data_IF_661959348239
#
_entry.id   IF_661959348239
#
_cell.length_a   1.000
_cell.length_b   1.000
_cell.length_c   1.000
_cell.angle_alpha   90.00
_cell.angle_beta   90.00
_cell.angle_gamma   90.00
#
_symmetry.space_group_name_H-M   'P 1'
#
loop_
_entity.id
_entity.type
_entity.pdbx_description
1 polymer ?
#
# COMPACT_ATOMS: atom_id res chain seq x y z
N UNK A 1 13.77 5.07 -4.71
CA UNK A 1 12.50 5.37 -3.99
C UNK A 1 11.42 4.47 -4.21
N UNK A 2 10.52 3.61 -4.22
CA UNK A 2 9.59 2.95 -4.69
C UNK A 2 8.16 3.89 -4.57
N UNK A 3 7.26 4.12 -6.00
CA UNK A 3 6.40 5.15 -5.71
C UNK A 3 5.27 4.49 -6.18
N UNK A 4 4.32 4.12 -5.31
CA UNK A 4 3.30 3.73 -5.32
C UNK A 4 1.75 3.78 -4.90
N UNK A 5 1.58 5.40 -5.30
CA UNK A 5 0.20 5.71 -4.56
C UNK A 5 0.11 7.15 -4.84
N UNK A 6 -0.79 7.65 -4.95
CA UNK A 6 -0.92 9.17 -5.33
C UNK A 6 -1.89 10.04 -4.84
N UNK A 7 -2.09 9.78 -3.36
CA UNK A 7 -2.84 10.01 -2.00
C UNK A 7 -3.46 11.67 -1.91
N UNK A 8 -1.91 12.39 -2.12
CA UNK A 8 -2.00 13.46 -2.05
C UNK A 8 -2.33 14.12 -3.66
N UNK A 9 -1.72 13.76 -4.64
CA UNK A 9 -2.08 14.16 -5.77
C UNK A 9 -1.44 13.97 -6.81
N UNK A 10 -1.57 14.46 -8.21
CA UNK A 10 -0.41 13.81 -9.38
C UNK A 10 0.92 14.44 -9.23
N UNK A 11 0.70 15.78 -9.16
CA UNK A 11 2.36 16.76 -9.22
C UNK A 11 3.30 16.17 -8.43
N UNK A 12 4.38 15.86 -9.07
CA UNK A 12 5.80 16.05 -8.39
C UNK A 12 6.65 17.06 -8.63
N UNK A 13 6.22 18.11 -7.46
CA UNK A 13 7.09 19.18 -7.70
C UNK A 13 8.60 18.91 -6.76
N UNK A 14 9.66 18.67 -7.71
CA UNK A 14 10.83 19.16 -7.40
C UNK A 14 11.90 19.47 -8.42
N UNK A 15 13.34 18.17 -8.40
CA UNK A 15 14.20 19.22 -9.24
C UNK A 15 14.80 17.57 -9.72
N UNK A 16 15.36 17.73 -10.88
CA UNK A 16 16.33 16.65 -11.62
C UNK A 16 17.70 16.29 -10.61
N UNK A 17 17.98 17.15 -9.67
CA UNK A 17 19.20 17.61 -9.56
C UNK A 17 19.77 16.24 -8.64
N UNK A 18 18.92 15.69 -7.89
CA UNK A 18 18.87 14.11 -6.92
C UNK A 18 19.37 13.03 -7.67
N UNK A 19 19.34 13.28 -8.98
CA UNK A 19 18.90 11.90 -9.88
C UNK A 19 20.68 12.23 -10.84
N UNK A 20 20.86 13.15 -11.39
CA UNK A 20 21.75 13.40 -11.51
C UNK A 20 23.29 13.54 -10.93
N UNK A 21 23.11 14.16 -9.74
CA UNK A 21 24.44 14.41 -8.44
C UNK A 21 24.39 13.67 -7.96
N UNK A 22 23.46 12.38 -7.78
CA UNK A 22 23.61 11.64 -6.58
C UNK A 22 21.96 9.99 -7.10
N UNK A 23 22.49 9.87 -8.76
CA UNK A 23 21.93 8.35 -9.20
C UNK A 23 20.83 7.70 -8.29
N UNK A 24 19.93 8.66 -7.66
CA UNK A 24 18.76 8.25 -6.88
C UNK A 24 17.82 7.96 -8.20
N UNK A 25 17.65 6.90 -7.84
CA UNK A 25 16.13 6.04 -8.53
C UNK A 25 14.67 6.36 -8.12
N UNK A 26 13.71 7.05 -8.85
CA UNK A 26 12.55 7.04 -8.65
C UNK A 26 11.50 5.93 -9.61
N UNK A 27 10.91 4.76 -8.36
CA UNK A 27 10.81 3.70 -9.62
C UNK A 27 9.47 3.63 -9.31
N UNK A 28 8.57 3.88 -10.45
CA UNK A 28 6.97 3.28 -10.46
C UNK A 28 6.71 2.17 -10.36
N UNK A 29 5.94 2.01 -9.13
CA UNK A 29 5.04 0.25 -8.52
C UNK A 29 3.81 0.57 -9.60
N UNK A 30 3.34 -0.39 -9.98
CA UNK A 30 2.08 -0.81 -10.84
C UNK A 30 1.70 -2.54 -10.22
N UNK A 31 0.87 -2.74 -9.04
CA UNK A 31 0.48 -3.61 -8.49
C UNK A 31 -0.85 -4.14 -9.27
N UNK A 32 -1.47 -3.64 -10.52
CA UNK A 32 -2.14 -3.99 -11.02
C UNK A 32 -2.50 -4.60 -12.48
N UNK A 33 -1.20 -4.80 -13.08
CA UNK A 33 -0.70 -5.45 -14.49
C UNK A 33 0.61 -5.91 -13.80
N UNK A 34 1.12 -5.96 -12.58
CA UNK A 34 2.59 -6.90 -12.56
C UNK A 34 2.18 -8.60 -13.08
N UNK A 35 3.35 -9.39 -14.04
CA UNK A 35 3.01 -10.31 -14.13
C UNK A 35 2.97 -11.48 -13.18
N UNK A 36 2.32 -12.57 -12.94
CA UNK A 36 1.69 -13.80 -11.98
C UNK A 36 3.15 -13.87 -11.58
N UNK A 37 4.56 -14.48 -12.14
CA UNK A 37 5.68 -14.70 -11.79
C UNK A 37 6.31 -13.44 -10.44
N UNK A 38 5.83 -12.66 -11.27
CA UNK A 38 6.45 -11.53 -9.97
C UNK A 38 5.17 -11.05 -8.62
N UNK A 39 4.51 -11.39 -8.85
CA UNK A 39 2.94 -11.66 -7.70
C UNK A 39 4.01 -12.84 -6.83
N UNK A 40 3.97 -13.91 -7.37
CA UNK A 40 3.95 -15.10 -6.59
C UNK A 40 5.46 -14.94 -5.88
N UNK A 41 6.15 -14.75 -6.67
CA UNK A 41 7.51 -14.31 -5.65
C UNK A 41 7.24 -13.00 -4.82
N UNK A 42 6.63 -11.80 -5.06
CA UNK A 42 6.11 -10.93 -3.60
C UNK A 42 5.38 -11.45 -2.83
N UNK A 43 4.52 -12.34 -3.03
CA UNK A 43 3.92 -13.36 -2.26
C UNK A 43 4.61 -14.13 -0.92
N UNK A 44 5.41 -14.61 -1.62
CA UNK A 44 6.81 -15.82 -1.33
C UNK A 44 7.57 -14.94 -0.16
N UNK A 45 8.04 -13.73 -0.52
CA UNK A 45 8.86 -12.64 0.08
C UNK A 45 7.97 -12.51 1.01
N UNK A 46 6.58 -12.06 1.30
CA UNK A 46 5.49 -11.59 2.21
C UNK A 46 5.58 -12.43 3.37
N UNK A 47 5.27 -13.69 2.97
CA UNK A 47 4.99 -14.88 4.06
C UNK A 47 6.40 -15.22 4.83
N UNK A 48 8.20 -15.33 3.89
CA UNK A 48 9.20 -15.16 4.78
C UNK A 48 9.17 -14.14 5.91
N UNK A 49 8.97 -12.58 5.59
CA UNK A 49 9.92 -11.70 5.69
C UNK A 49 8.69 -10.79 7.09
N UNK A 50 7.18 -11.26 6.57
CA UNK A 50 6.38 -10.17 7.41
C UNK A 50 6.37 -10.87 9.20
N UNK A 51 6.31 -9.69 9.84
CA UNK A 51 6.18 -9.86 10.82
C UNK A 51 4.27 -9.78 11.48
N UNK A 52 3.85 -11.33 11.66
CA UNK A 52 2.45 -11.69 12.03
C UNK A 52 1.98 -11.06 13.21
N UNK A 53 2.54 -10.76 14.55
CA UNK A 53 2.50 -10.16 15.35
C UNK A 53 2.53 -8.61 14.90
N UNK A 54 3.07 -7.96 14.36
CA UNK A 54 3.21 -6.72 13.62
C UNK A 54 1.73 -6.56 12.84
N UNK A 55 1.45 -7.27 11.66
CA UNK A 55 0.16 -7.16 11.09
C UNK A 55 -0.86 -7.14 12.11
N UNK A 56 -0.98 -8.34 12.66
CA UNK A 56 -2.13 -8.35 13.61
C UNK A 56 -2.38 -7.08 14.05
N UNK A 57 -1.37 -6.31 14.87
CA UNK A 57 -1.44 -4.93 15.96
C UNK A 57 -1.98 -4.24 15.17
N UNK A 58 -1.65 -4.27 13.39
CA UNK A 58 -1.87 -2.88 12.60
C UNK A 58 -3.41 -3.29 11.82
N UNK A 59 -3.95 -4.48 12.03
CA UNK A 59 -5.39 -4.96 11.71
C UNK A 59 -6.53 -4.58 12.26
N UNK A 60 -7.73 -4.40 12.31
CA UNK A 60 -9.18 -4.02 12.16
C UNK A 60 -10.02 -4.81 11.49
N UNK A 61 -10.63 -5.55 12.08
CA UNK A 61 -12.01 -6.28 11.48
C UNK A 61 -13.12 -5.47 11.44
N UNK A 62 -13.98 -5.20 10.25
CA UNK A 62 -15.40 -4.69 10.73
C UNK A 62 -16.06 -5.22 9.51
N UNK A 63 -17.60 -5.69 9.92
CA UNK A 63 -18.62 -6.41 9.17
C UNK A 63 -19.04 -5.91 7.62
N UNK A 64 -19.47 -6.14 7.14
CA UNK A 64 -19.42 -5.66 5.52
C UNK A 64 -20.66 -4.32 5.66
N UNK A 65 -21.34 -4.57 6.35
CA UNK A 65 -21.77 -3.45 6.42
C UNK A 65 -21.42 -2.18 6.26
N UNK A 66 -19.88 -2.17 7.19
CA UNK A 66 -19.49 -0.78 7.79
C UNK A 66 -18.40 -0.43 6.70
N UNK A 67 -18.23 -1.26 5.32
CA UNK A 67 -16.93 -1.22 4.85
C UNK A 67 -17.28 0.18 4.06
N UNK A 68 -18.01 0.58 3.32
CA UNK A 68 -18.78 2.58 3.09
C UNK A 68 -18.47 3.20 3.98
N UNK A 69 -18.47 2.97 5.21
CA UNK A 69 -18.13 4.22 6.18
C UNK A 69 -16.72 4.22 6.54
N UNK A 70 -16.11 3.28 7.02
CA UNK A 70 -14.78 3.28 6.67
C UNK A 70 -13.63 3.57 5.55
N UNK A 71 -14.52 3.52 4.36
CA UNK A 71 -13.76 3.57 2.92
C UNK A 71 -13.70 5.06 3.13
N UNK A 72 -15.07 6.31 3.28
CA UNK A 72 -14.76 7.11 3.54
C UNK A 72 -13.91 7.82 4.36
N UNK A 73 -13.44 7.21 5.80
CA UNK A 73 -12.44 7.47 6.50
C UNK A 73 -10.98 7.42 6.09
N UNK A 74 -11.04 6.44 5.11
CA UNK A 74 -9.44 6.13 4.61
C UNK A 74 -9.69 7.19 3.66
N UNK A 75 -10.18 7.59 3.25
CA UNK A 75 -10.26 9.04 1.82
C UNK A 75 -10.26 10.25 2.53
N UNK A 76 -10.58 10.34 3.41
CA UNK A 76 -9.88 11.63 4.76
C UNK A 76 -8.87 11.05 5.48
N UNK A 77 -7.89 10.40 5.16
CA UNK A 77 -7.02 9.94 5.92
C UNK A 77 -6.92 10.07 7.17
N UNK A 78 -7.82 9.40 7.47
CA UNK A 78 -8.00 8.87 9.23
C UNK A 78 -8.11 7.82 9.90
N UNK A 79 -7.83 6.70 8.61
CA UNK A 79 -7.29 5.30 8.87
C UNK A 79 -6.02 5.42 8.95
N UNK A 80 -5.67 4.38 9.75
CA UNK A 80 -4.56 4.05 10.27
C UNK A 80 -4.17 2.08 10.23
N UNK A 81 -3.28 1.81 9.38
CA UNK A 81 -3.15 0.35 9.56
C UNK A 81 -3.85 0.11 8.10
N UNK A 82 -4.32 -1.14 8.36
CA UNK A 82 -5.01 -2.17 7.13
C UNK A 82 -6.96 -2.15 8.02
N UNK A 83 -7.12 -2.63 7.43
CA UNK A 83 -9.09 -3.07 7.46
C UNK A 83 -9.10 -4.39 6.84
N UNK A 84 -9.87 -5.52 7.39
CA UNK A 84 -10.06 -6.56 6.89
C UNK A 84 -11.84 -6.26 7.03
N UNK A 85 -12.21 -6.86 5.84
CA UNK A 85 -13.69 -7.03 5.89
C UNK A 85 -14.42 -7.80 5.97
N UNK A 86 -14.94 -8.59 7.08
CA UNK A 86 -15.35 -9.69 6.91
C UNK A 86 -16.95 -9.96 6.49
N UNK A 87 -17.36 -11.17 5.63
CA UNK A 87 -18.24 -11.24 4.10
C UNK A 87 -18.92 -11.83 4.84
N UNK A 88 -18.89 -12.39 6.11
CA UNK A 88 -19.66 -13.70 6.86
C UNK A 88 -19.97 -13.34 8.26
N UNK A 89 -19.86 -12.06 8.89
CA UNK A 89 -20.10 -11.72 10.14
C UNK A 89 -21.60 -11.21 9.93
#
# INVERSE_FOLDING_TARGET
VANCGLAQGLDLPGSVAPFILRAVTLVGIDSVNAPVSSREEAWTLLDKHLDDALLEKMTSTVPLDQAAAVAQQVLAGTVRGRTVVDVNA
#
